data_IF_645194245889
#
_entry.id   IF_645194245889
#
_cell.length_a   1.000
_cell.length_b   1.000
_cell.length_c   1.000
_cell.angle_alpha   90.00
_cell.angle_beta   90.00
_cell.angle_gamma   90.00
#
_symmetry.space_group_name_H-M   'P 1'
#
loop_
_entity.id
_entity.type
_entity.pdbx_description
1 polymer ?
#
# COMPACT_ATOMS: atom_id res chain seq x y z
N UNK A 1 -19.12 -55.63 21.03
CA UNK A 1 -19.09 -55.39 19.74
C UNK A 1 -18.71 -53.66 19.75
N UNK A 2 -17.41 -53.46 19.83
CA UNK A 2 -17.02 -52.33 20.31
C UNK A 2 -16.84 -51.12 18.40
N UNK A 3 -17.56 -50.16 18.09
CA UNK A 3 -16.55 -49.85 16.65
C UNK A 3 -16.24 -48.65 17.20
N UNK A 4 -15.04 -48.75 16.10
CA UNK A 4 -13.76 -47.69 16.56
C UNK A 4 -13.97 -46.57 15.54
N UNK A 5 -14.34 -45.76 15.85
CA UNK A 5 -14.53 -44.75 14.92
C UNK A 5 -12.88 -43.74 14.55
N UNK A 6 -12.39 -43.92 13.42
CA UNK A 6 -11.19 -43.28 12.98
C UNK A 6 -11.60 -41.85 12.85
N UNK A 7 -11.42 -41.06 13.61
CA UNK A 7 -11.05 -39.42 12.87
C UNK A 7 -9.90 -39.23 11.93
N UNK A 8 -10.41 -38.81 10.66
CA UNK A 8 -9.38 -38.68 10.19
C UNK A 8 -9.40 -37.08 9.82
N UNK A 9 -8.02 -36.72 10.45
CA UNK A 9 -7.87 -35.18 10.37
C UNK A 9 -6.99 -34.16 9.08
N UNK A 10 -7.84 -34.10 8.29
CA UNK A 10 -7.88 -32.96 6.83
C UNK A 10 -6.46 -32.06 7.44
N UNK A 11 -5.38 -31.99 7.62
CA UNK A 11 -4.66 -31.33 7.45
C UNK A 11 -5.00 -30.53 6.39
N UNK A 12 -5.17 -28.59 6.46
CA UNK A 12 -4.98 -28.22 5.73
C UNK A 12 -3.55 -27.30 6.05
N UNK A 13 -2.79 -27.03 4.74
CA UNK A 13 -1.81 -26.40 3.99
C UNK A 13 -2.15 -24.98 3.77
N UNK A 14 -2.05 -24.49 4.65
CA UNK A 14 -1.80 -22.52 4.27
C UNK A 14 -0.92 -22.51 3.42
N UNK A 15 -1.01 -22.34 2.01
CA UNK A 15 0.11 -21.79 1.31
C UNK A 15 -0.29 -20.95 1.21
N UNK A 16 0.83 -19.56 2.31
CA UNK A 16 1.12 -18.59 2.32
C UNK A 16 1.19 -18.13 0.94
N UNK A 17 0.81 -17.46 -0.13
CA UNK A 17 0.78 -16.00 -1.03
C UNK A 17 1.47 -15.22 -0.32
N UNK A 18 2.47 -14.89 -0.46
CA UNK A 18 3.20 -13.67 0.13
C UNK A 18 2.78 -12.31 -0.60
N UNK A 19 1.46 -11.84 -0.06
CA UNK A 19 1.05 -10.93 -0.33
C UNK A 19 2.29 -9.53 -0.11
N UNK A 20 2.18 -8.72 -0.83
CA UNK A 20 2.83 -7.31 -0.59
C UNK A 20 1.95 -6.63 -0.25
N UNK A 21 2.23 -6.84 1.19
CA UNK A 21 1.12 -6.04 2.22
C UNK A 21 1.55 -4.06 1.85
N UNK A 22 0.50 -3.46 1.41
CA UNK A 22 0.57 -1.55 1.05
C UNK A 22 1.05 -1.88 2.18
N UNK A 23 2.31 -0.57 1.94
CA UNK A 23 2.89 -0.17 2.73
C UNK A 23 2.33 1.61 3.24
N UNK A 24 1.80 1.48 4.23
CA UNK A 24 1.24 3.28 4.43
C UNK A 24 1.94 3.88 5.79
N UNK A 25 2.25 4.92 5.87
CA UNK A 25 3.56 5.98 6.30
C UNK A 25 2.65 7.23 6.56
N UNK A 26 2.88 7.40 8.25
CA UNK A 26 2.10 8.67 8.20
C UNK A 26 2.96 9.29 9.66
N UNK A 27 3.15 10.67 8.83
CA UNK A 27 4.05 11.92 9.95
C UNK A 27 3.53 13.15 9.95
N UNK A 28 3.14 13.88 11.00
CA UNK A 28 2.52 14.72 11.46
C UNK A 28 3.28 15.72 12.38
N UNK A 29 2.83 16.87 12.26
CA UNK A 29 2.90 18.22 12.99
C UNK A 29 2.38 18.19 14.76
N UNK A 30 3.11 17.79 15.59
CA UNK A 30 2.40 17.31 16.69
C UNK A 30 1.90 18.67 17.57
N UNK A 31 2.52 20.12 17.13
CA UNK A 31 2.36 21.11 17.63
C UNK A 31 0.93 21.77 16.79
N UNK A 32 0.73 21.41 15.57
CA UNK A 32 -0.14 21.99 14.46
C UNK A 32 -1.52 21.45 15.54
N UNK A 33 -2.10 22.30 15.27
CA UNK A 33 -3.70 22.06 15.85
C UNK A 33 -4.81 22.37 14.33
N UNK A 34 -5.06 20.90 14.02
CA UNK A 34 -5.60 20.61 13.14
C UNK A 34 -7.28 20.64 13.22
N UNK A 35 -8.01 21.14 14.29
CA UNK A 35 -8.96 21.65 14.66
C UNK A 35 -9.91 22.68 14.00
N UNK A 36 -8.75 23.71 14.03
CA UNK A 36 -8.73 24.86 13.54
C UNK A 36 -9.13 25.35 11.81
N UNK A 37 -8.76 23.57 11.06
CA UNK A 37 -8.72 23.80 9.86
C UNK A 37 -9.93 22.74 9.19
N UNK A 38 -10.90 23.58 8.25
CA UNK A 38 -12.66 23.42 7.53
C UNK A 38 -12.19 23.08 6.63
N UNK A 39 -11.47 24.10 5.83
CA UNK A 39 -11.61 24.25 4.24
C UNK A 39 -10.16 23.88 4.02
N UNK A 40 -10.27 23.20 2.93
CA UNK A 40 -8.86 22.46 1.88
C UNK A 40 -9.33 22.93 0.35
N UNK A 41 -8.23 23.21 -0.44
CA UNK A 41 -7.73 23.72 -2.08
C UNK A 41 -6.97 21.87 -2.04
N UNK A 42 -6.74 21.17 -3.08
CA UNK A 42 -6.26 19.96 -3.46
C UNK A 42 -5.66 20.18 -4.38
N UNK A 43 -4.34 19.79 -4.85
CA UNK A 43 -3.39 20.25 -6.14
C UNK A 43 -2.76 19.05 -6.27
N UNK A 44 -2.22 18.75 -7.88
CA UNK A 44 -1.31 17.90 -7.85
C UNK A 44 0.00 18.10 -8.11
N UNK A 45 1.07 18.02 -7.37
CA UNK A 45 2.15 18.32 -7.12
C UNK A 45 3.23 17.76 -8.08
N UNK A 46 3.23 16.66 -8.24
CA UNK A 46 4.26 15.64 -9.28
C UNK A 46 3.45 14.95 -9.96
N UNK A 47 3.06 15.26 -11.44
CA UNK A 47 2.74 14.14 -12.19
C UNK A 47 3.09 12.97 -12.32
N UNK A 48 2.20 12.02 -12.55
CA UNK A 48 2.88 9.89 -12.83
C UNK A 48 2.84 10.04 -14.54
N UNK A 49 2.26 11.07 -15.54
CA UNK A 49 1.78 10.87 -16.38
C UNK A 49 0.79 9.96 -16.40
N UNK A 50 0.03 10.13 -15.94
CA UNK A 50 -1.18 9.10 -16.53
C UNK A 50 -2.65 9.96 -15.86
N UNK A 51 -2.96 10.51 -16.62
CA UNK A 51 -4.28 11.66 -16.31
C UNK A 51 -5.53 10.68 -15.73
N UNK A 52 -5.73 9.63 -16.31
CA UNK A 52 -6.94 8.88 -15.74
C UNK A 52 -6.86 8.33 -14.33
N UNK A 53 -5.79 8.52 -14.05
CA UNK A 53 -5.05 7.64 -12.53
C UNK A 53 -5.11 9.62 -11.62
N UNK A 54 -4.51 10.30 -12.11
CA UNK A 54 -4.86 11.36 -11.16
C UNK A 54 -6.02 11.61 -10.97
N UNK A 55 -6.86 11.95 -11.75
CA UNK A 55 -7.52 12.27 -11.68
C UNK A 55 -8.60 11.48 -10.47
N UNK A 56 -8.29 10.14 -10.43
CA UNK A 56 -8.64 9.05 -9.66
C UNK A 56 -8.62 9.18 -8.04
N UNK A 57 -7.20 9.81 -7.87
CA UNK A 57 -6.63 9.94 -6.99
C UNK A 57 -6.56 10.98 -6.34
N UNK A 58 -6.63 12.12 -7.23
CA UNK A 58 -7.53 13.47 -6.59
C UNK A 58 -8.85 13.35 -5.87
N UNK A 59 -9.76 12.69 -7.14
CA UNK A 59 -11.62 12.38 -6.13
C UNK A 59 -10.95 11.26 -5.31
N UNK A 60 -10.02 10.45 -4.47
CA UNK A 60 -10.41 9.41 -3.82
C UNK A 60 -9.47 10.30 -2.45
N UNK A 61 -8.79 11.21 -2.88
CA UNK A 61 -7.71 11.75 -1.30
C UNK A 61 -8.85 13.11 -1.08
N UNK A 62 -9.45 13.66 -2.09
CA UNK A 62 -10.47 14.81 -1.83
C UNK A 62 -11.76 14.29 -0.82
N UNK A 63 -12.30 12.72 -1.25
CA UNK A 63 -13.38 12.26 -0.83
C UNK A 63 -13.05 11.58 0.97
N UNK A 64 -11.79 11.10 0.91
CA UNK A 64 -11.08 10.70 2.38
C UNK A 64 -10.99 12.10 3.31
N UNK A 65 -10.46 13.18 2.73
CA UNK A 65 -10.66 14.59 3.70
C UNK A 65 -11.95 14.66 4.05
N UNK A 66 -13.14 14.76 2.86
CA UNK A 66 -14.36 15.15 3.77
C UNK A 66 -15.00 14.04 4.80
N UNK A 67 -15.03 12.77 4.37
CA UNK A 67 -15.67 11.78 5.26
C UNK A 67 -15.24 12.28 6.52
N UNK A 68 -13.73 13.16 6.71
CA UNK A 68 -12.97 13.12 8.18
C UNK A 68 -13.46 14.86 7.82
N UNK A 69 -14.72 15.60 7.68
CA UNK A 69 -15.17 16.72 8.67
C UNK A 69 -14.65 17.70 7.46
N UNK A 70 -13.63 17.31 6.62
CA UNK A 70 -13.15 19.13 6.02
C UNK A 70 -13.84 19.07 4.45
N UNK A 71 -14.27 20.40 4.13
CA UNK A 71 -14.81 20.97 2.96
C UNK A 71 -13.69 21.14 1.94
N UNK A 72 -13.99 20.39 0.94
CA UNK A 72 -13.00 20.82 -0.42
C UNK A 72 -13.13 22.28 -1.33
N UNK A 73 -12.51 23.08 -1.71
CA UNK A 73 -12.68 24.19 -2.31
C UNK A 73 -11.99 24.53 -3.35
N UNK A 74 -12.28 25.22 -4.34
CA UNK A 74 -11.78 25.80 -5.24
C UNK A 74 -11.31 26.55 -5.36
N UNK A 75 -11.02 28.00 -4.61
CA UNK A 75 -10.55 28.98 -3.92
C UNK A 75 -9.42 29.05 -3.31
N UNK A 76 -8.32 29.22 -3.50
CA UNK A 76 -7.01 28.85 -2.87
C UNK A 76 -7.43 29.99 -1.26
N UNK A 77 -8.15 31.25 -2.02
CA UNK A 77 -7.94 32.31 -1.07
C UNK A 77 -8.97 31.68 0.21
N UNK A 78 -9.70 30.68 -0.02
CA UNK A 78 -10.53 30.44 1.07
C UNK A 78 -10.21 29.39 1.56
N UNK A 79 -9.43 28.75 1.23
CA UNK A 79 -9.03 27.40 2.02
C UNK A 79 -7.82 27.49 2.77
N UNK A 80 -7.98 26.97 4.08
CA UNK A 80 -7.33 26.95 5.27
C UNK A 80 -6.03 26.13 5.34
N UNK A 81 -6.25 24.61 4.37
CA UNK A 81 -5.12 23.66 4.21
C UNK A 81 -5.20 23.94 2.68
N UNK A 82 -4.04 23.44 2.23
CA UNK A 82 -3.91 23.18 0.60
C UNK A 82 -3.00 21.81 0.68
N UNK A 83 -3.57 20.46 0.08
CA UNK A 83 -3.13 19.87 -0.10
C UNK A 83 -2.49 19.59 -1.40
N UNK A 84 -1.00 18.72 -1.38
CA UNK A 84 -0.33 18.37 -2.39
C UNK A 84 -0.17 17.10 -2.62
N UNK A 85 -0.36 16.29 -3.94
CA UNK A 85 -0.20 15.00 -4.36
C UNK A 85 1.06 14.78 -5.21
N UNK A 86 1.78 14.36 -4.68
CA UNK A 86 2.79 13.94 -5.51
C UNK A 86 2.56 11.93 -5.81
N UNK A 87 3.09 11.95 -6.59
CA UNK A 87 3.00 10.22 -7.46
C UNK A 87 4.08 9.89 -7.95
N UNK A 88 4.89 9.14 -8.23
CA UNK A 88 5.95 8.22 -8.82
C UNK A 88 5.53 6.38 -9.11
N UNK A 89 6.11 6.50 -10.00
CA UNK A 89 5.72 4.77 -10.92
C UNK A 89 7.53 4.29 -11.06
N UNK A 90 7.50 3.05 -10.79
CA UNK A 90 9.16 2.23 -10.47
C UNK A 90 8.75 0.97 -10.78
N UNK A 91 9.23 0.47 -11.97
CA UNK A 91 9.85 -0.86 -12.03
C UNK A 91 10.85 -1.45 -11.32
N UNK A 92 9.94 -2.93 -10.46
CA UNK A 92 10.99 -3.36 -9.73
C UNK A 92 11.33 -4.69 -10.02
N UNK A 93 12.13 -5.43 -9.39
CA UNK A 93 12.43 -6.77 -10.13
C UNK A 93 12.10 -7.61 -8.40
N UNK A 94 11.75 -8.82 -8.73
CA UNK A 94 12.15 -10.20 -7.71
C UNK A 94 12.43 -11.35 -8.30
N UNK A 95 13.34 -11.85 -7.30
CA UNK A 95 14.23 -13.24 -8.19
C UNK A 95 14.04 -14.04 -7.10
N UNK A 96 13.30 -15.21 -7.59
CA UNK A 96 12.82 -15.95 -7.22
C UNK A 96 13.65 -17.38 -7.03
N UNK A 97 14.57 -17.94 -6.46
CA UNK A 97 15.16 -19.27 -6.67
C UNK A 97 14.92 -20.72 -6.13
N UNK A 98 14.10 -21.18 -7.08
CA UNK A 98 14.01 -22.22 -6.71
C UNK A 98 14.75 -23.29 -6.69
N UNK A 99 15.03 -23.68 -5.34
CA UNK A 99 16.08 -24.97 -4.67
C UNK A 99 15.37 -26.11 -5.33
N UNK A 100 15.44 -27.17 -6.21
CA UNK A 100 14.86 -28.49 -6.58
C UNK A 100 16.26 -29.17 -6.13
N UNK A 101 16.59 -29.68 -4.73
CA UNK A 101 17.04 -30.68 -4.50
C UNK A 101 15.93 -31.87 -4.03
N UNK A 102 16.24 -33.00 -4.76
CA UNK A 102 15.80 -34.71 -4.61
C UNK A 102 15.99 -34.80 -3.25
N UNK A 103 15.20 -35.43 -2.75
CA UNK A 103 15.08 -36.06 -1.27
C UNK A 103 15.49 -37.65 -1.66
N UNK A 104 16.90 -38.07 -1.87
CA UNK A 104 17.31 -39.18 -2.08
C UNK A 104 16.66 -40.31 -1.20
N UNK A 105 15.52 -40.73 -0.96
CA UNK A 105 15.25 -41.71 -0.07
C UNK A 105 16.63 -42.68 -0.05
N UNK A 106 16.49 -42.92 1.59
CA UNK A 106 17.11 -44.17 1.96
C UNK A 106 17.45 -45.32 1.35
N UNK A 107 18.86 -45.41 0.51
CA UNK A 107 19.31 -46.67 0.27
C UNK A 107 20.60 -46.64 0.33
N UNK A 108 20.92 -47.87 1.10
CA UNK A 108 22.01 -48.45 1.65
C UNK A 108 23.09 -48.94 0.61
N UNK A 109 23.93 -48.31 0.25
CA UNK A 109 25.14 -49.15 -0.94
C UNK A 109 24.78 -48.60 -2.79
N UNK A 110 26.28 -48.03 -2.54
CA UNK A 110 27.30 -48.23 -3.77
C UNK A 110 27.12 -46.45 -4.39
N UNK A 111 28.21 -46.05 -4.34
CA UNK A 111 28.92 -45.46 -5.14
C UNK A 111 28.11 -43.83 -6.03
N UNK A 112 29.30 -42.58 -5.52
CA UNK A 112 29.12 -41.73 -6.25
C UNK A 112 28.40 -41.25 -7.76
N UNK A 113 27.71 -40.53 -7.55
CA UNK A 113 27.42 -39.10 -8.07
C UNK A 113 26.65 -38.81 -7.47
N UNK A 114 27.15 -37.20 -7.80
CA UNK A 114 27.01 -35.94 -7.21
C UNK A 114 25.61 -35.64 -7.71
N UNK A 115 24.25 -35.66 -6.82
CA UNK A 115 23.11 -34.85 -7.47
C UNK A 115 23.32 -33.49 -7.41
N UNK A 116 23.45 -33.07 -8.57
CA UNK A 116 23.67 -31.88 -9.48
C UNK A 116 21.73 -31.32 -8.96
N UNK A 117 21.91 -30.86 -8.13
CA UNK A 117 20.85 -29.86 -7.43
C UNK A 117 20.45 -28.40 -8.30
N UNK A 118 19.40 -28.59 -9.61
CA UNK A 118 18.99 -27.56 -10.39
C UNK A 118 18.50 -26.16 -9.95
N UNK A 119 19.45 -25.32 -9.81
CA UNK A 119 18.74 -24.04 -8.83
C UNK A 119 18.03 -23.98 -10.44
N UNK A 120 16.56 -23.07 -10.22
CA UNK A 120 16.07 -22.26 -11.44
C UNK A 120 16.17 -20.94 -10.59
N UNK A 121 16.06 -19.96 -11.29
CA UNK A 121 15.79 -18.76 -11.40
C UNK A 121 14.60 -17.71 -11.83
N UNK A 122 13.93 -17.31 -11.21
CA UNK A 122 12.89 -16.83 -11.97
C UNK A 122 12.86 -14.99 -11.80
N UNK A 123 13.19 -14.55 -12.89
CA UNK A 123 13.31 -12.93 -12.66
C UNK A 123 11.48 -12.46 -12.95
N UNK A 124 10.80 -12.12 -12.06
CA UNK A 124 9.37 -11.47 -12.20
C UNK A 124 10.06 -9.82 -12.27
N UNK A 125 9.30 -8.86 -13.17
CA UNK A 125 9.09 -7.62 -12.91
C UNK A 125 7.41 -6.82 -12.82
N UNK A 126 7.80 -6.31 -11.69
CA UNK A 126 6.51 -5.44 -11.34
C UNK A 126 6.29 -3.71 -11.18
N UNK A 127 5.38 -3.20 -10.82
CA UNK A 127 5.21 -1.90 -10.78
C UNK A 127 4.86 -1.13 -9.53
N UNK A 128 5.81 -0.82 -8.78
CA UNK A 128 5.48 -0.31 -7.98
C UNK A 128 4.99 1.28 -7.81
N UNK A 129 3.48 1.52 -6.97
CA UNK A 129 3.55 2.72 -7.34
C UNK A 129 3.31 3.46 -5.94
N UNK A 130 3.83 4.76 -5.82
CA UNK A 130 3.75 5.78 -4.37
C UNK A 130 3.63 6.66 -5.01
N UNK A 131 2.42 7.29 -3.71
CA UNK A 131 1.78 8.17 -3.18
C UNK A 131 1.96 8.84 -2.08
N UNK A 132 2.10 10.41 -2.31
CA UNK A 132 2.53 11.23 -1.19
C UNK A 132 1.31 12.01 -1.22
N UNK A 133 1.02 12.09 0.02
CA UNK A 133 -0.17 13.04 0.81
C UNK A 133 0.52 14.56 1.55
N UNK A 134 0.51 15.53 0.88
CA UNK A 134 1.20 16.87 1.95
C UNK A 134 0.17 17.56 2.13
N UNK A 135 -0.20 17.98 3.20
CA UNK A 135 -0.69 18.83 4.06
C UNK A 135 -0.30 20.17 4.87
N UNK A 136 -0.17 20.99 3.69
CA UNK A 136 0.46 22.47 4.26
C UNK A 136 -0.99 23.38 5.10
N UNK A 137 -0.56 24.15 6.03
CA UNK A 137 -1.02 25.36 6.22
C UNK A 137 -1.42 26.37 4.98
N UNK A 138 -2.21 26.85 4.66
CA UNK A 138 -2.46 27.71 3.67
C UNK A 138 -1.94 29.09 3.68
N UNK A 139 -1.68 29.56 4.91
CA UNK A 139 -1.08 30.75 5.60
C UNK A 139 0.19 31.00 4.95
N UNK A 140 0.61 30.00 6.52
CA UNK A 140 2.17 29.88 6.67
C UNK A 140 3.30 29.55 5.63
N UNK A 141 2.46 28.18 4.51
CA UNK A 141 2.78 27.08 3.86
C UNK A 141 3.52 26.38 4.69
N UNK A 142 3.70 26.46 5.91
CA UNK A 142 4.22 25.42 6.74
C UNK A 142 3.67 23.65 6.59
N UNK A 143 4.89 22.61 6.02
CA UNK A 143 3.97 21.12 5.89
C UNK A 143 3.90 20.28 7.59
N UNK A 144 2.40 20.22 7.72
CA UNK A 144 1.47 19.57 8.65
C UNK A 144 1.22 18.31 9.06
N UNK A 145 1.36 17.40 7.83
CA UNK A 145 0.64 16.39 7.74
C UNK A 145 1.45 16.01 5.88
N UNK A 146 1.85 14.36 6.27
CA UNK A 146 2.48 13.69 5.45
C UNK A 146 2.16 12.48 5.54
N UNK A 147 1.52 12.02 4.18
CA UNK A 147 1.13 10.47 4.45
C UNK A 147 1.96 10.01 3.21
N UNK A 148 2.39 8.71 3.12
CA UNK A 148 3.11 8.41 2.06
C UNK A 148 2.07 7.08 1.73
N UNK A 149 1.61 6.15 0.87
CA UNK A 149 1.32 5.26 0.48
C UNK A 149 2.14 4.49 -0.49
N UNK A 150 3.05 3.17 -0.46
CA UNK A 150 2.99 2.19 -1.81
C UNK A 150 2.41 0.69 -1.51
N UNK A 151 2.48 0.50 -3.28
CA UNK A 151 1.68 -0.83 -3.26
C UNK A 151 2.07 -1.47 -4.71
N UNK A 152 1.82 -2.48 -5.05
CA UNK A 152 2.19 -3.20 -6.09
C UNK A 152 0.88 -2.82 -7.53
N UNK A 153 1.01 -2.15 -8.50
CA UNK A 153 0.12 -1.75 -9.25
C UNK A 153 -0.10 -2.90 -10.26
N UNK A 154 -0.93 -3.17 -10.60
CA UNK A 154 -1.98 -4.14 -11.30
C UNK A 154 -2.21 -3.76 -12.87
N UNK A 155 -2.15 -4.52 -13.62
CA UNK A 155 -2.71 -4.32 -14.82
C UNK A 155 -4.55 -3.97 -14.92
N UNK A 156 -4.80 -4.03 -14.02
CA UNK A 156 -6.58 -4.00 -14.16
C UNK A 156 -6.42 -2.48 -13.10
N UNK A 157 -7.12 -2.01 -13.90
CA UNK A 157 -7.71 -0.08 -13.26
C UNK A 157 -8.46 -0.69 -12.03
N UNK A 158 -9.42 -1.87 -12.20
CA UNK A 158 -10.38 -1.31 -11.11
C UNK A 158 -9.55 -2.12 -9.77
N UNK A 159 -8.66 -2.79 -9.82
CA UNK A 159 -7.97 -3.86 -9.02
C UNK A 159 -7.44 -2.29 -8.30
N UNK A 160 -6.65 -1.57 -8.92
CA UNK A 160 -5.78 -0.24 -8.60
C UNK A 160 -6.37 0.88 -7.68
N UNK A 161 -7.90 0.74 -8.18
CA UNK A 161 -8.61 1.63 -7.68
C UNK A 161 -9.10 1.07 -5.98
N UNK A 162 -9.36 0.03 -5.95
CA UNK A 162 -9.74 -0.63 -4.70
C UNK A 162 -8.11 -0.77 -3.66
N UNK A 163 -7.06 -0.58 -4.61
CA UNK A 163 -5.86 -0.92 -3.17
C UNK A 163 -5.64 1.35 -3.01
N UNK A 164 -6.32 1.85 -3.81
CA UNK A 164 -6.56 3.10 -3.59
C UNK A 164 -7.34 3.83 -2.50
N UNK A 165 -8.43 3.31 -2.83
CA UNK A 165 -8.92 3.61 -1.76
C UNK A 165 -8.82 2.46 -0.03
N UNK A 166 -8.31 1.75 0.22
CA UNK A 166 -7.60 1.06 1.31
C UNK A 166 -6.00 1.99 1.56
N UNK A 167 -5.89 2.29 0.95
CA UNK A 167 -4.38 3.38 0.75
C UNK A 167 -5.42 4.36 1.42
N UNK A 168 -6.32 5.91 1.22
CA UNK A 168 -6.84 6.84 1.52
C UNK A 168 -6.89 6.05 3.04
N UNK A 169 -8.27 5.06 3.09
CA UNK A 169 -8.64 4.87 4.47
C UNK A 169 -7.28 4.74 5.64
N UNK A 170 -6.17 3.91 5.28
CA UNK A 170 -5.11 3.90 6.06
C UNK A 170 -4.43 5.47 6.83
N UNK A 171 -4.37 5.99 5.23
CA UNK A 171 -3.34 7.24 5.19
C UNK A 171 -4.46 8.61 6.02
N UNK A 172 -5.98 8.15 6.82
CA UNK A 172 -6.50 8.75 6.74
C UNK A 172 -7.14 8.22 8.38
N UNK A 173 -6.94 7.12 8.78
CA UNK A 173 -7.55 6.38 9.87
C UNK A 173 -7.41 7.27 10.62
N UNK A 174 -6.47 7.78 11.77
CA UNK A 174 -6.16 8.56 12.62
C UNK A 174 -6.74 10.05 12.16
N UNK A 175 -6.98 10.35 11.06
CA UNK A 175 -7.17 11.81 10.95
C UNK A 175 -8.96 13.02 11.35
N UNK A 176 -8.31 13.95 11.64
CA UNK A 176 -7.30 14.76 11.91
C UNK A 176 -6.31 14.36 13.12
N UNK A 177 -5.23 14.24 12.98
CA UNK A 177 -4.42 14.12 13.90
C UNK A 177 -5.03 14.65 15.58
N UNK A 178 -4.52 14.24 16.71
CA UNK A 178 -4.91 14.36 18.11
C UNK A 178 -6.37 14.22 18.49
N UNK A 179 -7.40 13.78 17.34
CA UNK A 179 -8.76 13.96 17.65
C UNK A 179 -9.18 12.57 17.84
N UNK A 180 -7.90 12.00 18.55
CA UNK A 180 -8.71 10.61 18.86
C UNK A 180 -8.27 10.25 20.35
N UNK A 181 -9.07 10.00 20.91
CA UNK A 181 -9.58 9.72 22.80
C UNK A 181 -9.55 10.81 23.31
N UNK A 182 -11.19 11.35 23.51
CA UNK A 182 -11.70 11.44 24.78
C UNK A 182 -12.29 9.67 25.25
#
# INVERSE_FOLDING_TARGET
MQIRTLAVAAALSFVGAGAFAQDVKVDYDKAADFTKYKTFAIKLGTSWNNPLSEKRVLAEIQQGLTEKGWTATTDDAKADAVVVLHGATEKQKSLNTFYSGGYGGYGWRGMGMGGMGTATTTTSEYLVGTLVVDIFDAKSKQLMYRGTAQDELSDKPDKNAKKLAKASDKLFKDFPPGSAKK
#
